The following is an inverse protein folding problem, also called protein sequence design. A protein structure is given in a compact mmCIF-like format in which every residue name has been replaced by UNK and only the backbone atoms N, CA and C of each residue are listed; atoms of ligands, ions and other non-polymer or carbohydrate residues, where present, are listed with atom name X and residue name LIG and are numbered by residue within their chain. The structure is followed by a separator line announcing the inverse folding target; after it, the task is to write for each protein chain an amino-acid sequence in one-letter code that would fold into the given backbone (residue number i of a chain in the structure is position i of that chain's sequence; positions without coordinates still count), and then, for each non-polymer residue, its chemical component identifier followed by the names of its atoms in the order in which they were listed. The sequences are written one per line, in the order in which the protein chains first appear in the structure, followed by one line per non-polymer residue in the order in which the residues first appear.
data_IF_801406566925
#
_entry.id   IF_801406566925
#
_cell.length_a   1.000
_cell.length_b   1.000
_cell.length_c   1.000
_cell.angle_alpha   90.00
_cell.angle_beta   90.00
_cell.angle_gamma   90.00
#
_symmetry.space_group_name_H-M   'P 1'
#
loop_
_entity.id
_entity.type
_entity.pdbx_description
1 polymer ?
#
# COMPACT_ATOMS: atom_id res chain seq x y z
N UNK A 1 -12.39 1.03 6.69
CA UNK A 1 -11.64 1.40 5.40
C UNK A 1 -10.81 0.33 5.52
N UNK A 2 -9.68 0.61 4.49
CA UNK A 2 -8.32 0.05 3.91
C UNK A 2 -7.18 0.92 4.36
N UNK A 3 -6.12 0.80 4.79
CA UNK A 3 -4.97 1.44 4.47
C UNK A 3 -4.03 0.08 3.66
N UNK A 4 -3.61 0.71 2.28
CA UNK A 4 -3.26 -0.14 1.17
C UNK A 4 -1.42 0.05 1.56
N UNK A 5 -0.83 -0.77 1.72
CA UNK A 5 0.67 -0.81 1.73
C UNK A 5 1.53 -1.47 0.43
N UNK A 6 2.12 -0.83 -0.22
CA UNK A 6 2.81 -1.28 -1.59
C UNK A 6 4.30 -1.89 -1.09
N UNK A 7 4.45 -3.29 -1.62
CA UNK A 7 6.26 -3.80 -1.59
C UNK A 7 6.57 -3.37 -2.62
N UNK A 8 7.22 -1.99 -3.03
CA UNK A 8 7.71 -1.35 -4.66
C UNK A 8 8.42 -2.77 -5.62
N UNK A 9 9.01 -3.40 -4.65
CA UNK A 9 10.23 -4.56 -5.14
C UNK A 9 8.75 -5.68 -5.39
N UNK A 10 8.45 -6.16 -4.94
CA UNK A 10 7.06 -7.22 -5.37
C UNK A 10 5.95 -6.57 -6.10
N UNK A 11 6.14 -5.42 -6.34
CA UNK A 11 4.82 -4.69 -7.55
C UNK A 11 5.80 -4.75 -8.74
N UNK A 12 6.74 -4.07 -8.80
CA UNK A 12 7.71 -4.21 -9.96
C UNK A 12 8.57 -5.10 -10.40
N UNK A 13 8.97 -6.56 -9.35
CA UNK A 13 9.07 -7.73 -10.06
C UNK A 13 8.02 -8.50 -11.05
N UNK A 14 6.81 -8.53 -10.57
CA UNK A 14 5.64 -9.33 -10.75
C UNK A 14 4.65 -8.36 -12.04
N UNK A 15 4.98 -6.73 -12.19
CA UNK A 15 4.18 -5.87 -13.70
C UNK A 15 4.58 -5.98 -14.88
N UNK A 16 3.95 -6.22 -15.59
CA UNK A 16 4.95 -6.19 -17.10
C UNK A 16 6.28 -5.05 -16.86
N UNK A 17 6.90 -5.31 -17.91
CA UNK A 17 8.68 -4.70 -17.83
C UNK A 17 7.84 -2.91 -18.55
N UNK A 18 8.47 -2.33 -18.16
CA UNK A 18 8.34 -1.19 -18.59
C UNK A 18 6.54 -0.25 -17.62
N UNK A 19 6.02 -0.92 -16.83
CA UNK A 19 4.69 0.06 -16.06
C UNK A 19 5.46 0.44 -15.10
N UNK A 20 6.47 -0.22 -14.38
CA UNK A 20 7.47 0.29 -12.92
C UNK A 20 8.15 1.09 -13.71
N UNK A 21 8.30 2.47 -13.31
CA UNK A 21 9.00 3.99 -14.05
C UNK A 21 10.02 4.40 -12.95
N UNK A 22 9.71 3.79 -11.23
CA UNK A 22 10.05 4.75 -10.18
C UNK A 22 11.68 4.54 -10.18
N UNK A 23 11.84 5.25 -9.76
CA UNK A 23 13.83 5.17 -9.94
C UNK A 23 14.51 6.72 -8.63
N UNK A 24 15.20 6.11 -8.04
CA UNK A 24 15.14 4.70 -6.85
C UNK A 24 13.90 4.59 -6.96
N UNK A 25 13.41 2.87 -6.44
CA UNK A 25 12.58 2.45 -5.93
C UNK A 25 12.74 2.29 -4.56
N UNK A 26 11.81 2.90 -3.66
CA UNK A 26 11.91 3.02 -2.49
C UNK A 26 11.88 1.62 -1.49
N UNK A 27 12.57 1.97 -0.68
CA UNK A 27 13.39 0.81 0.08
C UNK A 27 12.51 0.16 1.42
N UNK A 28 11.39 0.76 1.68
CA UNK A 28 10.49 0.58 2.22
C UNK A 28 8.90 0.01 1.52
N UNK A 29 7.72 -0.03 1.97
CA UNK A 29 6.35 0.05 1.85
C UNK A 29 6.09 1.42 1.55
N UNK A 30 5.52 1.20 0.54
CA UNK A 30 4.72 2.85 0.43
C UNK A 30 2.94 2.72 0.61
N UNK A 31 2.14 3.68 0.40
CA UNK A 31 1.01 3.96 0.69
C UNK A 31 0.67 3.74 -0.86
N UNK A 32 -0.49 3.08 -1.29
CA UNK A 32 -1.02 2.86 -2.24
C UNK A 32 -1.97 3.63 -2.49
N UNK A 33 -2.93 3.28 -1.52
CA UNK A 33 -4.35 4.63 -1.02
C UNK A 33 -4.98 4.02 0.46
N UNK A 34 -5.92 5.11 0.81
CA UNK A 34 -6.77 5.14 1.81
C UNK A 34 -8.04 4.42 0.83
N UNK A 35 -8.74 3.11 1.40
CA UNK A 35 -10.11 3.14 0.14
C UNK A 35 -11.19 2.60 1.49
N UNK A 36 -12.21 3.39 1.16
CA UNK A 36 -13.83 3.42 2.10
C UNK A 36 -13.83 1.62 1.56
N UNK A 37 -14.71 1.04 1.94
CA UNK A 37 -15.20 -0.33 1.66
C UNK A 37 -16.58 -0.56 1.95
N UNK A 38 -17.09 -1.73 1.81
CA UNK A 38 -18.85 -1.65 2.40
C UNK A 38 -18.18 -2.77 3.43
N UNK A 39 -19.10 -3.65 3.85
CA UNK A 39 -19.36 -4.46 4.68
C UNK A 39 -19.28 -5.79 4.10
N UNK A 40 -18.96 -6.14 2.73
CA UNK A 40 -18.42 -7.02 1.78
C UNK A 40 -16.77 -6.39 1.36
N UNK A 41 -16.30 -5.65 1.78
CA UNK A 41 -14.89 -5.45 1.89
C UNK A 41 -14.47 -4.93 0.33
N UNK A 42 -16.11 -4.71 -0.75
CA UNK A 42 -15.92 -3.70 -1.91
C UNK A 42 -15.27 -2.68 -1.61
N UNK A 43 -14.61 -1.62 -2.49
CA UNK A 43 -14.39 -0.64 -2.35
C UNK A 43 -15.71 0.24 -2.26
N UNK A 44 -15.84 1.30 -1.99
CA UNK A 44 -16.67 2.73 -2.14
C UNK A 44 -15.75 3.59 -3.15
N UNK A 45 -16.66 3.83 -4.25
CA UNK A 45 -15.61 4.70 -5.50
C UNK A 45 -16.09 5.83 -5.62
N UNK A 46 -15.79 6.80 -6.37
CA UNK A 46 -15.87 8.37 -6.93
C UNK A 46 -17.07 8.79 -6.48
N UNK A 47 -17.37 8.69 -4.51
CA UNK A 47 -18.74 9.12 -4.59
C UNK A 47 -19.07 11.16 -4.34
N UNK A 48 -18.18 11.75 -5.21
CA UNK A 48 -18.28 13.43 -5.79
C UNK A 48 -17.65 13.14 -7.06
N UNK A 49 -18.24 14.41 -7.26
CA UNK A 49 -17.67 14.85 -8.96
C UNK A 49 -15.95 15.17 -8.84
N UNK A 50 -14.99 14.77 -9.35
CA UNK A 50 -13.55 15.05 -9.72
C UNK A 50 -13.43 16.34 -9.24
N UNK A 51 -12.62 16.52 -8.36
CA UNK A 51 -11.78 17.70 -8.00
C UNK A 51 -10.57 18.43 -8.48
N UNK A 52 -10.26 19.47 -8.65
CA UNK A 52 -8.96 19.73 -9.06
C UNK A 52 -8.22 20.40 -8.05
N UNK A 53 -7.09 19.07 -7.43
CA UNK A 53 -6.20 19.27 -6.63
C UNK A 53 -5.10 19.78 -6.94
N UNK A 54 -4.40 21.01 -7.45
CA UNK A 54 -3.48 21.27 -7.89
C UNK A 54 -3.44 22.64 -6.50
N UNK A 55 -4.15 23.06 -6.12
CA UNK A 55 -3.77 23.86 -5.01
C UNK A 55 -3.47 23.18 -3.89
N UNK A 56 -3.87 22.05 -3.62
CA UNK A 56 -3.78 21.16 -2.49
C UNK A 56 -2.00 21.00 -2.71
N UNK A 57 -1.12 20.48 -3.94
CA UNK A 57 -0.10 20.02 -4.25
C UNK A 57 0.87 21.49 -4.09
N UNK A 58 0.54 22.47 -4.53
CA UNK A 58 1.30 23.76 -3.93
C UNK A 58 2.17 23.71 -2.49
N UNK A 59 1.21 22.78 -1.66
CA UNK A 59 2.09 22.62 0.02
C UNK A 59 3.23 21.73 -0.31
N UNK A 60 4.46 22.30 -0.40
CA UNK A 60 6.01 21.98 -0.48
C UNK A 60 5.83 20.40 0.62
N UNK A 61 5.41 21.18 1.45
CA UNK A 61 5.47 19.85 2.58
C UNK A 61 4.60 18.69 2.66
N UNK A 62 3.35 19.01 2.19
CA UNK A 62 2.70 17.24 1.75
C UNK A 62 3.59 16.74 1.15
N UNK A 63 3.43 17.90 -0.49
CA UNK A 63 4.51 17.58 -1.46
C UNK A 63 5.38 16.73 -1.45
N UNK A 64 6.98 16.81 -0.38
CA UNK A 64 7.82 16.12 -0.15
C UNK A 64 7.31 14.66 1.15
N UNK A 65 6.62 15.18 1.65
CA UNK A 65 5.88 14.00 2.51
C UNK A 65 4.96 12.40 1.57
N UNK A 66 4.63 13.35 0.80
CA UNK A 66 3.82 12.64 -0.67
C UNK A 66 4.45 11.76 -1.28
N UNK A 67 5.62 12.47 -1.78
CA UNK A 67 7.14 12.00 -2.82
C UNK A 67 7.64 10.72 -1.59
N UNK A 68 7.81 10.87 -0.57
CA UNK A 68 8.75 9.85 0.77
C UNK A 68 7.80 8.56 0.96
N UNK A 69 6.62 9.24 1.35
CA UNK A 69 5.63 7.96 1.47
C UNK A 69 4.56 7.35 0.75
N UNK A 70 3.81 8.29 -0.25
CA UNK A 70 3.20 7.63 -0.98
C UNK A 70 3.35 7.88 -2.65
N UNK A 71 4.50 7.83 -2.86
CA UNK A 71 4.82 8.03 -4.57
C UNK A 71 3.86 7.17 -5.36
N UNK A 72 4.06 7.49 -6.90
CA UNK A 72 3.75 6.59 -7.72
C UNK A 72 4.98 5.89 -8.91
N UNK A 73 4.95 4.26 -8.64
CA UNK A 73 5.84 3.80 -8.94
C UNK A 73 5.80 3.49 -10.41
N UNK A 74 4.92 4.20 -10.90
CA UNK A 74 4.77 4.10 -12.44
C UNK A 74 5.02 5.27 -13.05
N UNK A 75 5.41 6.24 -12.09
CA UNK A 75 5.86 7.32 -12.90
C UNK A 75 7.62 7.44 -11.98
N UNK A 76 8.18 7.98 -13.16
CA UNK A 76 9.31 8.85 -12.07
C UNK A 76 9.50 9.44 -11.28
N UNK A 77 10.17 9.26 -9.67
CA UNK A 77 10.02 10.66 -8.81
C UNK A 77 10.58 11.80 -9.15
N UNK A 78 10.90 12.43 -10.42
CA UNK A 78 11.40 13.70 -11.11
C UNK A 78 10.52 13.94 -11.74
N UNK A 79 9.27 12.96 -12.12
CA UNK A 79 8.34 13.72 -13.13
C UNK A 79 7.14 13.93 -11.79
N UNK A 80 7.10 14.97 -11.18
CA UNK A 80 6.25 15.70 -10.02
C UNK A 80 4.88 15.68 -11.27
N UNK A 81 4.48 15.61 -12.14
CA UNK A 81 3.27 15.73 -13.19
C UNK A 81 2.51 14.15 -12.44
N UNK A 82 3.47 13.06 -12.85
CA UNK A 82 3.50 11.77 -13.04
C UNK A 82 2.55 11.58 -11.66
N UNK A 83 3.12 12.12 -10.30
CA UNK A 83 2.89 11.85 -8.87
C UNK A 83 1.81 12.62 -8.68
N UNK A 84 1.59 13.72 -8.91
CA UNK A 84 0.57 14.65 -8.58
C UNK A 84 -0.74 14.05 -9.62
N UNK A 85 -0.86 13.40 -10.75
CA UNK A 85 -1.38 12.72 -11.34
C UNK A 85 -2.36 11.45 -10.68
N UNK A 86 -1.39 10.69 -10.17
CA UNK A 86 -1.70 9.75 -8.96
C UNK A 86 -2.50 9.96 -7.87
N UNK A 87 -1.66 11.18 -7.21
CA UNK A 87 -2.62 11.19 -5.50
C UNK A 87 -3.63 11.73 -6.01
N UNK A 88 -3.98 12.70 -6.89
CA UNK A 88 -5.09 12.94 -8.01
C UNK A 88 -6.48 12.07 -8.21
N UNK A 89 -5.89 10.82 -8.50
CA UNK A 89 -6.86 10.00 -8.71
C UNK A 89 -7.00 8.94 -7.88
N UNK A 90 -6.22 8.84 -6.36
CA UNK A 90 -6.62 8.18 -5.29
C UNK A 90 -7.52 8.61 -4.72
N UNK A 91 -6.86 10.20 -4.59
CA UNK A 91 -8.41 11.31 -3.57
C UNK A 91 -9.96 10.63 -4.37
N UNK A 92 -9.56 11.59 -6.02
CA UNK A 92 -10.77 11.28 -6.45
C UNK A 92 -11.61 10.26 -6.93
N UNK A 93 -10.63 9.22 -6.30
CA UNK A 93 -11.61 7.60 -6.90
C UNK A 93 -11.78 7.16 -5.40
N UNK A 94 -11.15 7.38 -4.29
CA UNK A 94 -11.46 7.19 -2.92
C UNK A 94 -11.44 7.73 -1.91
N UNK A 95 -10.65 8.92 -1.98
CA UNK A 95 -10.38 9.66 -0.79
C UNK A 95 -11.85 10.59 -0.65
N UNK A 96 -12.63 11.07 -1.63
CA UNK A 96 -13.65 12.13 -1.91
C UNK A 96 -15.21 11.02 -1.44
N UNK A 97 -14.98 9.98 -1.23
CA UNK A 97 -15.79 9.27 -0.31
C UNK A 97 -16.42 9.55 0.83
N UNK A 98 -14.88 10.06 1.83
CA UNK A 98 -14.85 10.80 2.74
C UNK A 98 -15.41 12.10 3.11
N UNK A 99 -15.61 12.10 4.42
CA UNK A 99 -16.36 13.88 4.74
C UNK A 99 -15.10 14.71 5.05
N UNK A 100 -13.59 14.05 5.19
CA UNK A 100 -12.02 14.78 5.18
C UNK A 100 -12.01 15.99 3.77
N UNK A 101 -11.55 16.80 4.08
CA UNK A 101 -10.52 17.55 2.72
C UNK A 101 -9.34 16.42 2.08
N UNK A 102 -9.05 17.07 1.01
CA UNK A 102 -7.90 16.03 0.23
C UNK A 102 -6.17 15.88 1.50
N UNK A 103 -6.43 17.29 1.73
CA UNK A 103 -4.47 17.34 2.59
C UNK A 103 -4.94 16.37 3.84
N UNK A 104 -6.30 16.67 4.53
CA UNK A 104 -6.32 15.69 5.48
C UNK A 104 -6.34 14.37 5.35
N UNK A 105 -6.85 13.86 4.59
CA UNK A 105 -7.07 12.45 3.94
C UNK A 105 -5.34 11.85 3.51
N UNK A 106 -4.34 13.11 3.05
CA UNK A 106 -3.22 12.71 2.47
C UNK A 106 -2.57 12.53 4.26
N UNK A 107 -2.49 13.32 5.00
CA UNK A 107 -2.15 13.51 6.05
C UNK A 107 -2.72 12.20 7.06
N UNK A 108 -3.78 11.75 6.85
CA UNK A 108 -3.75 10.69 7.61
C UNK A 108 -3.56 9.26 7.40
N UNK A 109 -3.40 9.06 5.60
CA UNK A 109 -2.33 8.01 5.05
C UNK A 109 -1.01 8.38 5.36
N UNK A 110 -0.38 9.26 5.23
CA UNK A 110 1.19 9.27 6.37
C UNK A 110 1.17 9.29 7.29
N UNK A 111 0.25 9.72 8.46
CA UNK A 111 0.44 9.35 9.76
C UNK A 111 0.06 7.92 10.11
N UNK A 112 -0.52 7.11 9.67
CA UNK A 112 -1.00 5.28 9.60
C UNK A 112 0.31 5.01 9.08
N UNK A 113 0.90 5.06 8.30
CA UNK A 113 1.72 4.44 7.28
C UNK A 113 3.06 4.58 8.33
N UNK A 114 3.21 6.13 8.78
CA UNK A 114 4.27 5.97 9.79
C UNK A 114 4.12 5.27 11.32
N UNK A 115 2.83 5.27 11.89
CA UNK A 115 2.73 4.72 13.21
C UNK A 115 2.83 2.96 12.85
N UNK A 116 2.41 2.54 12.21
CA UNK A 116 1.86 1.15 12.13
C UNK A 116 3.44 0.49 11.20
N UNK A 117 4.10 1.25 10.41
CA UNK A 117 5.78 1.19 10.25
C UNK A 117 5.89 -0.72 9.97
N UNK A 118 5.14 -0.92 9.34
CA UNK A 118 4.95 -2.39 8.79
C UNK A 118 6.29 -2.86 8.50
N UNK A 119 7.16 -2.25 7.48
CA UNK A 119 8.05 -3.03 7.15
C UNK A 119 9.65 -3.17 8.23
N UNK A 120 9.44 -2.13 9.27
CA UNK A 120 10.16 -2.29 10.54
C UNK A 120 9.77 -3.79 11.26
N UNK A 121 8.56 -3.66 11.55
CA UNK A 121 7.63 -4.89 12.28
C UNK A 121 7.78 -6.09 11.58
N UNK A 122 8.39 -6.27 10.21
CA UNK A 122 8.79 -7.41 9.59
C UNK A 122 10.35 -7.74 9.86
N UNK A 123 11.07 -6.77 9.94
CA UNK A 123 12.47 -7.13 10.14
C UNK A 123 12.73 -7.58 11.47
N UNK A 124 11.96 -6.70 12.51
CA UNK A 124 11.97 -7.10 13.84
C UNK A 124 11.40 -8.49 13.83
N UNK A 125 10.85 -9.14 13.04
CA UNK A 125 10.46 -10.49 13.25
C UNK A 125 11.61 -10.98 12.32
N UNK A 126 12.65 -10.72 11.69
CA UNK A 126 13.76 -11.40 11.09
C UNK A 126 12.81 -11.56 9.70
N UNK A 127 12.21 -10.82 9.35
CA UNK A 127 11.07 -11.42 8.09
C UNK A 127 11.77 -9.91 6.78
N UNK A 128 12.91 -10.57 6.13
CA UNK A 128 13.80 -9.96 5.50
C UNK A 128 13.84 -9.91 4.10
N UNK A 129 13.38 -9.25 3.09
CA UNK A 129 13.71 -9.28 1.24
C UNK A 129 14.99 -10.75 0.57
N UNK A 130 14.82 -10.93 0.06
CA UNK A 130 15.21 -12.18 -0.47
C UNK A 130 14.95 -13.62 -0.05
N UNK A 131 14.05 -13.97 0.77
CA UNK A 131 13.40 -14.99 1.02
C UNK A 131 12.08 -15.21 0.97
N UNK A 132 11.83 -16.56 1.34
CA UNK A 132 10.43 -17.38 1.72
C UNK A 132 9.75 -17.16 3.36
N UNK A 133 8.72 -16.82 2.98
CA UNK A 133 8.06 -16.88 4.93
C UNK A 133 6.81 -17.41 4.25
N UNK A 134 6.38 -17.88 5.24
CA UNK A 134 4.89 -18.56 5.48
C UNK A 134 3.89 -17.61 5.69
N UNK A 135 2.88 -17.24 4.96
CA UNK A 135 1.61 -16.53 5.36
C UNK A 135 1.28 -15.97 6.95
N UNK A 136 1.60 -16.62 7.59
CA UNK A 136 1.48 -17.16 8.78
C UNK A 136 2.36 -15.85 10.04
N UNK A 137 3.78 -16.10 9.32
CA UNK A 137 4.71 -15.19 9.86
C UNK A 137 4.53 -13.72 9.74
N UNK A 138 3.93 -13.77 8.34
CA UNK A 138 3.66 -11.85 8.18
C UNK A 138 2.47 -11.50 9.14
N UNK A 139 1.41 -12.29 9.35
CA UNK A 139 0.16 -12.14 10.22
C UNK A 139 0.84 -12.24 11.86
N UNK A 140 1.57 -12.86 12.29
CA UNK A 140 2.42 -13.11 13.41
C UNK A 140 3.18 -11.74 13.33
N UNK A 141 3.87 -11.31 12.74
CA UNK A 141 4.74 -10.27 12.57
C UNK A 141 4.17 -8.83 12.94
N UNK A 142 3.01 -8.31 11.59
CA UNK A 142 1.88 -7.37 11.57
C UNK A 142 1.31 -7.25 12.97
N UNK A 143 1.03 -8.84 13.90
CA UNK A 143 0.08 -8.75 14.94
C UNK A 143 0.38 -8.21 16.07
N UNK A 144 2.17 -8.60 15.86
CA UNK A 144 2.91 -7.92 17.07
C UNK A 144 2.96 -6.37 17.40
N UNK A 145 3.26 -5.78 15.99
CA UNK A 145 3.26 -4.07 15.96
C UNK A 145 1.38 -4.00 15.72
N UNK A 146 0.65 -4.03 15.30
CA UNK A 146 -0.44 -3.24 15.25
C UNK A 146 -2.09 -3.88 15.88
N UNK A 147 -1.92 -4.76 16.56
CA UNK A 147 -2.54 -5.59 17.33
C UNK A 147 -3.97 -6.35 17.08
N UNK A 148 -3.49 -6.79 15.73
CA UNK A 148 -4.39 -7.82 15.05
C UNK A 148 -3.78 -8.58 13.61
N UNK A 149 -4.20 -9.41 13.60
CA UNK A 149 -3.73 -10.39 12.37
C UNK A 149 -4.80 -10.93 11.27
N UNK A 150 -5.72 -10.10 11.74
CA UNK A 150 -6.97 -9.76 10.52
C UNK A 150 -6.41 -9.38 9.84
N UNK A 151 -5.77 -9.22 8.56
CA UNK A 151 -5.10 -8.50 7.50
C UNK A 151 -5.12 -8.90 6.25
N UNK A 152 -5.21 -8.66 4.88
CA UNK A 152 -4.88 -9.30 4.04
C UNK A 152 -3.22 -8.51 2.87
N UNK A 153 -2.78 -9.85 3.38
CA UNK A 153 -1.96 -10.12 1.98
C UNK A 153 -1.97 -10.00 0.25
N UNK A 154 -1.93 -9.48 -0.69
CA UNK A 154 -1.85 -9.56 -2.19
C UNK A 154 -0.40 -9.86 -2.48
N UNK A 155 -0.70 -10.83 -3.18
CA UNK A 155 0.45 -11.28 -4.12
C UNK A 155 0.32 -11.32 -5.62
N UNK A 156 1.71 -11.08 -6.34
CA UNK A 156 1.44 -11.20 -8.10
C UNK A 156 1.67 -12.16 -7.62
N UNK A 157 1.47 -13.24 -8.82
CA UNK A 157 2.44 -14.73 -9.29
C UNK A 157 3.48 -14.31 -10.41
N UNK A 158 4.79 -14.86 -10.09
CA UNK A 158 5.57 -14.85 -11.13
C UNK A 158 5.38 -15.74 -12.25
N UNK A 159 6.82 -15.47 -13.46
CA UNK A 159 6.36 -16.92 -14.02
C UNK A 159 6.86 -18.49 -13.71
N UNK A 160 7.30 -18.39 -12.97
CA UNK A 160 7.58 -19.65 -11.91
C UNK A 160 6.97 -20.32 -10.98
N UNK A 161 5.58 -19.21 -11.10
CA UNK A 161 4.44 -20.03 -9.93
C UNK A 161 4.85 -19.35 -8.50
N UNK A 162 5.82 -19.03 -8.11
CA UNK A 162 5.91 -18.01 -6.62
C UNK A 162 4.98 -16.78 -6.71
N UNK A 163 4.55 -17.09 -5.46
CA UNK A 163 4.24 -15.63 -5.35
C UNK A 163 4.47 -14.82 -4.03
N UNK A 164 4.80 -13.45 -4.94
CA UNK A 164 5.80 -12.44 -4.64
C UNK A 164 4.65 -11.42 -4.01
N UNK A 165 4.98 -10.86 -2.65
CA UNK A 165 4.48 -10.27 -1.61
C UNK A 165 4.35 -8.56 -2.46
N UNK A 166 3.00 -8.16 -3.04
CA UNK A 166 2.84 -7.30 -3.39
C UNK A 166 1.85 -5.92 -2.57
N UNK A 167 1.17 -6.22 -2.05
CA UNK A 167 0.71 -5.61 -0.84
C UNK A 167 -0.17 -6.17 0.19
N UNK A 168 -0.10 -5.13 1.53
CA UNK A 168 -0.26 -5.71 2.65
C UNK A 168 -1.79 -4.59 2.93
N UNK A 169 -3.10 -4.84 3.02
CA UNK A 169 -4.74 -4.09 3.64
C UNK A 169 -4.40 -4.46 5.08
N UNK A 170 -4.13 -3.03 5.20
CA UNK A 170 -4.84 -3.26 7.09
C UNK A 170 -6.18 -2.57 7.02
N UNK A 171 -6.91 -2.96 7.77
CA UNK A 171 -8.65 -2.18 8.60
C UNK A 171 -7.86 -0.97 9.42
N UNK A 172 -8.74 -0.48 8.71
CA UNK A 172 -8.44 0.98 9.94
C UNK A 172 -10.12 1.49 9.93
N UNK A 173 -10.02 2.29 11.35
CA UNK A 173 -11.39 2.61 11.45
C UNK A 173 -11.60 4.10 10.13
N UNK A 174 -13.14 4.21 10.55
CA UNK A 174 -13.76 5.13 9.40
C UNK A 174 -13.23 6.60 9.12
N UNK A 175 -12.24 7.01 10.72
CA UNK A 175 -11.62 8.49 10.67
C UNK A 175 -10.12 8.28 10.43
N UNK A 176 -9.98 6.66 9.94
CA UNK A 176 -8.44 7.03 9.68
C UNK A 176 -7.09 7.22 10.41
N UNK A 177 -7.46 6.56 11.86
CA UNK A 177 -6.99 7.18 12.75
C UNK A 177 -6.32 5.48 13.80
N UNK A 178 -7.08 4.58 13.36
CA UNK A 178 -6.21 3.56 14.01
C UNK A 178 -6.66 2.18 13.02
N UNK A 179 -5.55 1.25 13.24
CA UNK A 179 -5.91 -0.08 12.91
C UNK A 179 -6.99 -0.90 13.60
N UNK A 180 -7.98 -1.63 13.07
CA UNK A 180 -8.57 -2.42 13.27
C UNK A 180 -9.06 -3.88 12.40
N UNK A 181 -9.26 -4.65 13.37
CA UNK A 181 -9.51 -6.32 12.75
C UNK A 181 -10.16 -6.18 11.13
N UNK A 182 -9.65 -6.70 10.57
CA UNK A 182 -10.46 -6.54 9.31
C UNK A 182 -11.65 -7.77 9.58
N UNK A 183 -13.25 -7.18 8.83
CA UNK A 183 -13.89 -8.80 8.77
C UNK A 183 -13.30 -10.38 7.94
N UNK A 184 -13.58 -11.31 8.40
CA UNK A 184 -13.27 -12.76 8.70
C UNK A 184 -13.66 -12.84 7.10
N UNK A 185 -14.49 -12.90 6.79
CA UNK A 185 -14.92 -12.74 4.83
C UNK A 185 -14.29 -11.87 4.10
N UNK A 186 -13.91 -10.87 4.42
CA UNK A 186 -12.86 -9.93 3.43
C UNK A 186 -11.51 -10.43 3.77
N UNK A 187 -11.48 -10.81 4.91
CA UNK A 187 -10.28 -11.23 4.63
C UNK A 187 -9.40 -12.50 3.76
N UNK A 188 -10.39 -13.36 3.39
CA UNK A 188 -11.03 -14.35 2.76
C UNK A 188 -10.69 -14.13 1.35
N UNK A 189 -11.69 -13.42 1.25
CA UNK A 189 -12.04 -12.29 -0.07
C UNK A 189 -10.99 -11.96 -0.53
N UNK A 190 -10.06 -11.11 0.03
CA UNK A 190 -9.25 -10.39 -0.25
C UNK A 190 -7.73 -10.72 -0.29
N UNK A 191 -7.55 -12.02 0.40
CA UNK A 191 -6.53 -12.74 0.47
C UNK A 191 -6.32 -13.42 -0.90
N UNK A 192 -5.13 -13.50 -1.80
CA UNK A 192 -4.90 -14.31 -2.96
C UNK A 192 -3.06 -15.22 -2.87
N UNK A 193 -2.79 -14.32 -1.80
CA UNK A 193 -1.26 -15.05 -1.20
C UNK A 193 -1.48 -16.45 -0.86
N UNK A 194 -0.87 -17.70 -1.73
CA UNK A 194 -1.40 -18.92 -1.46
C UNK A 194 -0.95 -19.15 -0.18
N UNK A 195 -1.69 -20.68 0.17
CA UNK A 195 -1.13 -21.19 1.61
C UNK A 195 0.05 -21.83 1.83
N UNK A 196 1.09 -21.79 0.73
CA UNK A 196 2.71 -21.80 0.74
C UNK A 196 3.27 -20.90 0.85
N UNK A 197 4.36 -21.24 0.54
CA UNK A 197 5.35 -19.30 1.05
C UNK A 197 5.37 -18.78 0.03
N UNK A 198 5.20 -17.37 0.66
CA UNK A 198 5.47 -16.23 -0.27
C UNK A 198 7.00 -15.77 -0.35
N UNK A 199 6.68 -15.04 -1.73
CA UNK A 199 8.58 -14.91 -1.66
C UNK A 199 8.44 -12.89 -1.19
N UNK A 200 8.94 -12.59 -0.69
CA UNK A 200 9.33 -11.30 -0.26
C UNK A 200 10.55 -10.84 -0.93
N UNK A 201 10.73 -9.97 -2.23
CA UNK A 201 11.18 -9.79 -2.92
C UNK A 201 12.22 -8.45 -2.65
N UNK A 202 13.79 -9.04 -2.56
CA UNK A 202 14.44 -7.92 -2.45
C UNK A 202 14.85 -6.98 -3.70
N UNK A 203 16.01 -5.42 -3.27
CA UNK A 203 16.05 -4.66 -4.42
C UNK A 203 16.84 -5.47 -5.56
N UNK A 204 17.79 -6.48 -5.36
CA UNK A 204 18.68 -7.17 -6.37
C UNK A 204 18.11 -8.05 -7.18
N UNK A 205 16.80 -8.37 -6.72
CA UNK A 205 16.17 -9.62 -7.57
C UNK A 205 14.97 -8.54 -8.38
N UNK A 206 15.07 -7.73 -8.24
CA UNK A 206 13.63 -6.34 -9.43
C UNK A 206 14.58 -6.19 -10.14
N UNK A 207 15.90 -5.97 -10.38
CA UNK A 207 16.75 -5.32 -11.48
C UNK A 207 17.04 -6.46 -12.71
N UNK A 208 16.67 -8.11 -12.21
CA UNK A 208 16.70 -8.74 -13.64
C UNK A 208 15.50 -9.86 -14.11
N UNK A 209 14.61 -8.72 -13.75
CA UNK A 209 13.17 -8.81 -14.81
C UNK A 209 12.85 -8.29 -15.74
#
# INVERSE_FOLDING_TARGET
MYLVLTWPFGYCSGTQRGLCKMNPLPQDMTIHGIWPVDSAGNSILSCKKAQDLTAVFNDKTLQDNLLDHWPSLTGLISNIKSQRDFWSYEYNKHGNCQSKMAKDYFWAGISLKQHTSIFQALKDANIMPGQHYKRADFEKAIKAKVGTSDICLRCLKNQNGDFLLKEIYLCIDAQATKVIPCPKKEVQKSNNCGYGTIKFVSAVESIIV
#
